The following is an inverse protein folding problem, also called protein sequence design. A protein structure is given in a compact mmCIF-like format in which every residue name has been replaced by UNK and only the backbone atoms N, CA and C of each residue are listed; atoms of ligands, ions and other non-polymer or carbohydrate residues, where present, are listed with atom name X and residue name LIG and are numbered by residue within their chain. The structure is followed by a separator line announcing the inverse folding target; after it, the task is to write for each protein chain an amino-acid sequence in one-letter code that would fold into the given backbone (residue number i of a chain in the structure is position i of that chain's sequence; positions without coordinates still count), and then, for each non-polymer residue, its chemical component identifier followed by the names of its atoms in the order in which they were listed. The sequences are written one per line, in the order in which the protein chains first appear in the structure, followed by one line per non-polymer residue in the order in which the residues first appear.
data_IF_841649353166
#
_entry.id   IF_841649353166
#
_cell.length_a   1.000
_cell.length_b   1.000
_cell.length_c   1.000
_cell.angle_alpha   90.00
_cell.angle_beta   90.00
_cell.angle_gamma   90.00
#
_symmetry.space_group_name_H-M   'P 1'
#
loop_
_entity.id
_entity.type
_entity.pdbx_description
1 polymer ?
#
# COMPACT_ATOMS: atom_id res chain seq x y z
N UNK A 1 75.82 -20.57 60.31
CA UNK A 1 75.80 -19.03 59.87
C UNK A 1 75.23 -18.96 58.37
N UNK A 2 73.92 -18.51 58.91
CA UNK A 2 73.36 -18.50 57.43
C UNK A 2 72.71 -16.96 57.74
N UNK A 3 73.12 -16.06 56.53
CA UNK A 3 72.36 -14.91 56.27
C UNK A 3 70.97 -14.49 55.67
N UNK A 4 70.10 -13.96 56.45
CA UNK A 4 68.98 -13.05 55.31
C UNK A 4 68.95 -12.44 54.81
N UNK A 5 68.91 -12.20 53.14
CA UNK A 5 69.05 -10.72 52.28
C UNK A 5 67.11 -10.59 52.25
N UNK A 6 67.08 -9.54 52.84
CA UNK A 6 66.04 -8.70 52.94
C UNK A 6 66.21 -7.47 51.46
N UNK A 7 65.18 -8.39 50.62
CA UNK A 7 64.99 -7.47 49.66
C UNK A 7 63.35 -6.84 48.93
N UNK A 8 63.15 -5.67 49.56
CA UNK A 8 61.77 -5.24 49.38
C UNK A 8 61.24 -5.26 48.31
N UNK A 9 60.50 -5.54 47.93
CA UNK A 9 59.75 -5.53 46.68
C UNK A 9 58.50 -4.45 46.22
N UNK A 10 58.92 -3.24 46.03
CA UNK A 10 58.28 -1.64 45.74
C UNK A 10 57.27 -2.58 44.56
N UNK A 11 55.83 -2.30 44.94
CA UNK A 11 54.86 -3.07 44.36
C UNK A 11 54.23 -1.33 44.21
N UNK A 12 54.62 -0.63 42.31
CA UNK A 12 53.82 0.70 41.99
C UNK A 12 52.59 -0.17 41.62
N UNK A 13 51.32 0.41 42.25
CA UNK A 13 49.90 0.22 41.78
C UNK A 13 49.73 1.72 40.82
N UNK A 14 49.69 0.51 39.26
CA UNK A 14 49.14 2.11 38.69
C UNK A 14 47.80 2.41 38.50
N UNK A 15 47.35 2.88 38.96
CA UNK A 15 46.01 3.64 38.78
C UNK A 15 46.05 4.13 37.11
N UNK A 16 44.84 3.38 36.48
CA UNK A 16 44.66 3.87 35.55
C UNK A 16 43.10 4.58 35.66
N UNK A 17 43.58 5.67 35.37
CA UNK A 17 42.13 6.60 35.18
C UNK A 17 41.85 6.93 33.51
N UNK A 18 40.93 6.22 33.28
CA UNK A 18 40.19 6.08 32.14
C UNK A 18 40.29 7.54 31.49
N UNK A 19 40.77 7.93 30.53
CA UNK A 19 41.21 9.47 30.27
C UNK A 19 39.86 9.20 29.05
N UNK A 20 38.70 9.29 29.04
CA UNK A 20 37.62 10.21 28.36
C UNK A 20 38.86 11.32 27.63
N UNK A 21 38.30 11.10 26.29
CA UNK A 21 38.83 11.73 25.24
C UNK A 21 37.45 12.71 24.97
N UNK A 22 37.52 14.16 25.42
CA UNK A 22 36.48 14.67 25.08
C UNK A 22 36.41 15.08 23.51
N UNK A 23 35.62 14.20 22.89
CA UNK A 23 35.82 14.00 21.32
C UNK A 23 34.38 13.34 20.46
N UNK A 24 33.93 13.75 19.61
CA UNK A 24 32.69 13.02 18.88
C UNK A 24 32.31 11.55 18.77
N UNK A 25 33.80 10.52 18.83
CA UNK A 25 34.09 9.61 19.01
C UNK A 25 34.37 8.55 20.20
N UNK A 26 34.48 9.61 21.74
CA UNK A 26 33.91 8.59 23.10
C UNK A 26 33.13 9.30 23.43
N UNK A 27 32.39 7.99 23.40
CA UNK A 27 30.82 7.37 23.72
C UNK A 27 30.12 7.70 25.10
N UNK A 28 31.54 8.36 25.80
CA UNK A 28 31.13 8.79 27.15
C UNK A 28 31.62 10.04 27.22
N UNK A 29 31.83 10.72 26.60
CA UNK A 29 31.95 12.81 26.31
C UNK A 29 30.82 13.16 26.35
N UNK A 30 30.95 14.46 26.77
CA UNK A 30 30.22 15.35 26.43
C UNK A 30 30.37 16.01 24.79
N UNK A 31 31.12 16.00 23.86
CA UNK A 31 31.31 16.38 22.59
C UNK A 31 30.83 15.39 21.68
N UNK A 32 30.54 14.12 22.09
CA UNK A 32 29.63 13.05 21.53
C UNK A 32 28.41 13.05 22.11
N UNK A 33 28.10 13.59 22.54
CA UNK A 33 26.55 14.12 23.24
C UNK A 33 26.37 14.83 22.49
N UNK A 34 26.54 15.84 22.29
CA UNK A 34 26.39 17.43 21.10
C UNK A 34 26.06 17.02 20.04
N UNK A 35 27.58 16.13 19.44
CA UNK A 35 27.34 15.77 18.23
C UNK A 35 26.27 14.83 18.12
N UNK A 36 25.87 13.83 18.16
CA UNK A 36 24.45 13.36 18.32
C UNK A 36 22.86 13.86 18.39
N UNK A 37 23.01 15.08 18.52
CA UNK A 37 21.83 15.96 18.82
C UNK A 37 22.09 16.61 17.15
N UNK A 38 23.02 16.96 16.84
CA UNK A 38 23.26 17.88 15.36
C UNK A 38 22.69 16.77 14.34
N UNK A 39 23.11 15.27 14.48
CA UNK A 39 22.93 14.05 13.36
C UNK A 39 21.37 14.40 13.34
N UNK A 40 20.61 14.03 14.69
CA UNK A 40 19.57 13.65 15.12
C UNK A 40 18.24 15.34 14.16
N UNK A 41 18.70 16.02 14.19
CA UNK A 41 18.60 17.35 13.50
C UNK A 41 18.11 17.32 12.08
N UNK A 42 19.73 16.64 12.19
CA UNK A 42 19.82 16.75 10.36
C UNK A 42 19.30 15.57 10.07
N UNK A 43 18.84 14.28 10.60
CA UNK A 43 18.01 13.11 10.18
C UNK A 43 19.11 11.86 9.82
N UNK A 44 20.59 12.05 9.91
CA UNK A 44 21.53 11.41 10.03
C UNK A 44 21.27 10.16 10.65
N UNK A 45 21.06 8.53 11.10
CA UNK A 45 20.80 7.96 12.28
C UNK A 45 22.46 7.48 11.79
N UNK A 46 23.70 7.63 11.66
CA UNK A 46 24.91 6.79 11.72
C UNK A 46 25.98 7.91 12.13
N UNK A 47 26.46 7.85 13.22
CA UNK A 47 27.84 8.64 13.66
C UNK A 47 28.99 7.92 13.21
N UNK A 48 29.81 8.24 12.03
CA UNK A 48 30.99 7.19 12.07
C UNK A 48 32.31 6.79 12.84
N UNK A 49 31.74 7.08 14.48
CA UNK A 49 32.36 6.89 15.90
C UNK A 49 31.58 5.67 16.20
N UNK A 50 30.13 5.47 15.99
CA UNK A 50 29.80 4.45 15.73
C UNK A 50 28.54 3.48 15.01
N UNK A 51 28.99 1.79 15.26
CA UNK A 51 28.70 0.84 14.75
C UNK A 51 27.31 0.47 15.43
N UNK A 52 26.19 1.56 16.49
CA UNK A 52 25.18 1.47 16.91
C UNK A 52 24.57 2.25 16.42
N UNK A 53 22.95 2.27 16.27
CA UNK A 53 21.93 3.32 15.89
C UNK A 53 22.04 3.75 17.01
N UNK A 54 21.95 5.61 17.28
CA UNK A 54 21.43 5.80 18.57
C UNK A 54 20.23 6.38 18.27
N UNK A 55 19.24 5.81 19.42
CA UNK A 55 17.88 5.82 19.56
C UNK A 55 17.69 7.41 20.90
N UNK A 56 16.82 8.34 20.17
CA UNK A 56 16.97 9.62 20.89
C UNK A 56 15.61 9.09 21.68
N UNK A 57 14.65 8.52 21.25
CA UNK A 57 13.65 8.59 22.47
C UNK A 57 13.29 6.17 22.23
N UNK A 58 14.54 5.95 23.05
CA UNK A 58 14.70 4.48 23.01
C UNK A 58 13.07 3.99 23.61
N UNK A 59 13.00 2.68 23.36
CA UNK A 59 11.33 2.59 23.46
C UNK A 59 11.68 0.80 24.16
N UNK A 60 11.00 0.49 25.60
CA UNK A 60 10.75 -0.83 25.42
C UNK A 60 10.61 -1.60 24.49
N UNK A 61 9.40 -1.28 23.82
CA UNK A 61 8.60 -2.18 22.47
C UNK A 61 9.65 -2.52 21.71
N UNK A 62 9.06 -3.72 21.15
CA UNK A 62 10.03 -4.27 20.29
C UNK A 62 8.68 -4.45 19.10
N UNK A 63 8.62 -3.76 17.44
CA UNK A 63 7.41 -4.14 16.62
C UNK A 63 8.25 -4.75 15.59
N UNK A 64 7.32 -5.73 14.87
CA UNK A 64 7.46 -6.79 13.75
C UNK A 64 8.07 -5.58 12.32
N UNK A 65 7.18 -4.39 12.42
CA UNK A 65 7.42 -3.98 11.37
C UNK A 65 7.07 -2.31 12.11
N UNK A 66 7.59 -0.79 11.52
CA UNK A 66 7.35 -0.06 11.98
C UNK A 66 6.33 1.22 10.98
N UNK A 67 6.52 0.51 9.38
CA UNK A 67 5.31 0.82 8.63
C UNK A 67 4.63 -0.48 8.24
N UNK A 68 3.55 0.07 7.62
CA UNK A 68 2.31 -0.77 7.14
C UNK A 68 1.27 -0.06 6.43
N UNK A 69 0.67 -0.96 5.69
CA UNK A 69 -0.22 -0.50 4.46
C UNK A 69 -1.45 -1.30 4.66
N UNK A 70 -2.83 -0.72 5.05
CA UNK A 70 -4.27 -1.16 4.84
C UNK A 70 -5.03 -0.70 3.53
N UNK A 71 -5.76 -1.28 3.12
CA UNK A 71 -6.67 -1.49 2.25
C UNK A 71 -7.98 -1.39 2.35
N UNK A 72 -8.65 -0.06 2.22
CA UNK A 72 -10.38 0.00 1.82
C UNK A 72 -11.24 -1.55 1.60
N UNK A 73 -10.38 -1.81 0.65
CA UNK A 73 -10.86 -3.46 -0.10
C UNK A 73 -10.53 -4.47 0.85
N UNK A 74 -11.25 -5.37 0.68
CA UNK A 74 -11.51 -6.77 0.58
C UNK A 74 -11.73 -7.52 2.11
N UNK A 75 -12.07 -6.85 2.91
CA UNK A 75 -12.76 -7.36 4.06
C UNK A 75 -14.88 -7.55 4.12
N UNK A 76 -15.23 -6.57 4.07
CA UNK A 76 -16.56 -6.28 4.12
C UNK A 76 -16.79 -4.55 3.03
N UNK A 77 -18.02 -4.60 3.65
CA UNK A 77 -18.66 -2.72 3.23
C UNK A 77 -18.22 -2.06 3.46
N UNK A 78 -17.64 -2.63 5.20
CA UNK A 78 -17.40 -1.33 6.63
C UNK A 78 -15.81 -1.23 6.44
N UNK A 79 -15.05 -2.50 6.49
CA UNK A 79 -13.69 -2.72 6.62
C UNK A 79 -13.09 -3.45 6.02
N UNK A 80 -12.02 -3.03 5.34
CA UNK A 80 -11.12 -3.31 4.86
C UNK A 80 -10.24 -4.57 4.79
N UNK A 81 -9.16 -4.98 4.24
CA UNK A 81 -8.39 -5.97 4.45
C UNK A 81 -7.21 -5.68 5.76
N UNK A 82 -7.34 -6.72 7.05
CA UNK A 82 -6.37 -6.86 8.15
C UNK A 82 -5.14 -6.74 7.98
N UNK A 83 -3.80 -6.36 8.55
CA UNK A 83 -2.91 -6.58 8.59
C UNK A 83 -2.15 -6.97 9.61
N UNK A 84 -1.11 -8.15 10.06
CA UNK A 84 -1.08 -8.71 11.41
C UNK A 84 0.39 -7.58 12.03
N UNK A 85 0.50 -7.12 13.19
CA UNK A 85 1.81 -7.15 13.16
C UNK A 85 2.13 -7.72 15.17
N UNK A 86 3.55 -8.00 15.19
CA UNK A 86 4.07 -8.62 16.64
C UNK A 86 4.01 -7.73 17.14
N UNK A 87 3.78 -7.45 19.42
CA UNK A 87 4.71 -6.63 19.82
C UNK A 87 4.78 -7.45 20.62
N UNK A 88 6.73 -7.17 20.92
CA UNK A 88 7.14 -7.64 22.19
C UNK A 88 7.57 -6.52 22.81
N UNK A 89 8.58 -6.71 24.23
CA UNK A 89 9.51 -6.24 24.47
C UNK A 89 10.72 -6.73 23.95
N UNK A 90 11.60 -5.71 24.41
CA UNK A 90 13.14 -5.60 23.94
C UNK A 90 14.10 -6.10 25.27
N UNK A 91 13.62 -5.78 26.73
CA UNK A 91 13.93 -6.18 27.47
C UNK A 91 12.68 -7.05 28.81
N UNK A 92 13.28 -7.55 29.73
CA UNK A 92 12.46 -8.36 30.81
C UNK A 92 11.60 -7.38 31.92
N UNK A 93 10.87 -7.05 31.87
CA UNK A 93 10.14 -6.76 33.14
C UNK A 93 10.13 -7.03 34.60
N UNK A 94 10.83 -5.93 35.27
CA UNK A 94 10.26 -6.58 36.75
C UNK A 94 9.56 -6.59 37.71
N UNK A 95 8.15 -5.22 36.46
CA UNK A 95 6.82 -5.43 36.97
C UNK A 95 5.92 -5.66 35.71
N UNK A 96 4.72 -5.84 35.86
CA UNK A 96 3.77 -5.48 34.38
C UNK A 96 3.75 -4.44 33.80
N UNK A 97 4.16 -4.38 32.24
CA UNK A 97 4.08 -3.46 31.46
C UNK A 97 2.42 -3.67 30.48
N UNK A 98 1.85 -2.49 30.58
CA UNK A 98 0.64 -2.23 29.69
C UNK A 98 0.62 -1.65 28.87
N UNK A 99 0.66 -1.90 27.76
CA UNK A 99 0.36 -1.06 26.18
C UNK A 99 -0.98 -0.65 25.92
N UNK A 100 -1.36 0.40 25.97
CA UNK A 100 -2.26 0.86 25.42
C UNK A 100 -2.27 1.59 23.40
N UNK A 101 -3.00 0.90 23.00
CA UNK A 101 -2.84 1.18 21.34
C UNK A 101 -3.60 1.88 20.73
N UNK A 102 -3.63 3.44 20.31
CA UNK A 102 -4.33 4.90 19.91
C UNK A 102 -4.43 4.58 18.29
N UNK A 103 -5.52 4.03 17.43
CA UNK A 103 -5.27 5.30 16.45
C UNK A 103 -5.62 6.67 16.16
N UNK A 104 -4.62 6.89 15.08
CA UNK A 104 -4.36 8.72 15.19
C UNK A 104 -5.78 9.71 14.71
N UNK A 105 -6.76 8.43 13.58
CA UNK A 105 -7.38 8.96 13.39
C UNK A 105 -8.56 7.46 12.88
N UNK A 106 -9.64 6.82 13.51
CA UNK A 106 -10.77 6.46 13.97
C UNK A 106 -11.42 6.08 12.24
N UNK A 107 -10.99 7.03 11.64
CA UNK A 107 -12.58 6.75 9.98
C UNK A 107 -11.13 6.58 9.27
N UNK A 108 -9.71 5.83 9.18
CA UNK A 108 -9.05 5.39 8.34
C UNK A 108 -8.53 3.86 8.98
N UNK A 109 -8.54 3.69 9.95
CA UNK A 109 -8.40 2.64 10.28
C UNK A 109 -9.02 1.93 11.97
N UNK A 110 -8.67 0.86 12.26
CA UNK A 110 -8.68 0.04 13.61
C UNK A 110 -7.58 -0.99 14.29
N UNK A 111 -7.71 -1.20 15.35
CA UNK A 111 -6.38 -2.00 15.82
C UNK A 111 -7.04 -3.16 16.75
N UNK A 112 -7.22 -4.17 16.86
CA UNK A 112 -7.35 -5.02 18.24
C UNK A 112 -5.97 -6.20 17.97
N UNK A 113 -6.05 -6.58 19.04
CA UNK A 113 -6.59 -5.66 20.58
C UNK A 113 -5.97 -4.30 20.81
N UNK A 114 -6.92 -3.42 21.56
CA UNK A 114 -6.70 -2.02 21.43
C UNK A 114 -5.61 -1.79 22.89
N UNK A 115 -5.22 -3.09 23.49
CA UNK A 115 -4.23 -3.32 24.66
C UNK A 115 -3.57 -4.82 24.98
N UNK A 116 -2.57 -4.69 25.11
CA UNK A 116 -1.19 -5.76 25.36
C UNK A 116 -0.91 -5.66 26.78
N UNK A 117 -0.85 -7.01 27.26
CA UNK A 117 -0.31 -7.02 28.87
C UNK A 117 1.20 -7.92 28.88
N UNK A 118 2.22 -7.19 29.10
CA UNK A 118 3.59 -7.79 29.07
C UNK A 118 4.13 -7.70 30.64
N UNK A 119 4.47 -9.74 31.21
CA UNK A 119 5.30 -9.72 32.36
C UNK A 119 6.33 -10.52 32.00
N UNK A 120 7.36 -10.48 33.27
CA UNK A 120 7.78 -11.40 32.94
C UNK A 120 8.65 -12.69 33.01
N UNK A 121 7.58 -13.23 32.50
CA UNK A 121 7.05 -14.40 31.60
C UNK A 121 7.00 -14.43 30.39
N UNK A 122 5.97 -13.35 29.84
CA UNK A 122 5.97 -13.50 28.73
C UNK A 122 6.38 -12.18 27.59
N UNK A 123 7.53 -11.36 28.42
CA UNK A 123 7.65 -10.27 27.65
C UNK A 123 8.65 -10.51 26.32
N UNK A 124 8.70 -11.36 25.78
CA UNK A 124 9.39 -11.72 24.36
C UNK A 124 8.93 -12.23 23.66
N UNK A 125 7.78 -13.28 24.46
CA UNK A 125 6.87 -13.92 23.52
C UNK A 125 5.80 -12.79 22.60
N UNK A 126 5.89 -12.60 21.00
CA UNK A 126 5.42 -12.05 20.11
C UNK A 126 3.92 -12.20 20.54
N UNK A 127 3.28 -11.34 20.78
CA UNK A 127 1.51 -11.00 20.87
C UNK A 127 1.14 -10.27 19.81
N UNK A 128 0.09 -10.29 19.10
CA UNK A 128 -0.54 -10.20 17.84
C UNK A 128 -1.37 -9.14 17.86
N UNK A 129 -1.62 -7.86 17.38
CA UNK A 129 -2.32 -6.97 16.87
C UNK A 129 -3.04 -7.02 15.31
N UNK A 130 -4.23 -7.00 14.90
CA UNK A 130 -4.21 -6.78 13.73
C UNK A 130 -4.92 -4.99 13.45
N UNK A 131 -4.52 -4.18 12.53
CA UNK A 131 -4.71 -3.63 11.90
C UNK A 131 -5.62 -3.57 10.76
N UNK A 132 -6.75 -2.87 11.10
CA UNK A 132 -7.83 -3.07 9.80
C UNK A 132 -8.18 -1.39 8.66
N UNK A 133 -8.06 -1.31 7.69
CA UNK A 133 -8.40 -0.13 7.22
C UNK A 133 -10.40 -0.15 7.34
N UNK A 134 -10.61 1.42 6.83
CA UNK A 134 -12.22 1.39 7.34
C UNK A 134 -12.35 1.60 6.02
N UNK A 135 -13.03 1.03 5.26
CA UNK A 135 -13.95 1.46 4.24
C UNK A 135 -15.14 2.39 4.00
N UNK A 136 -14.55 3.17 2.84
CA UNK A 136 -15.58 5.10 2.77
C UNK A 136 -16.01 4.61 1.65
N UNK A 137 -16.64 5.82 0.82
CA UNK A 137 -17.80 5.70 -0.56
C UNK A 137 -17.35 6.82 -1.26
N UNK A 138 -15.75 7.61 -0.69
CA UNK A 138 -15.31 9.02 -0.54
C UNK A 138 -13.99 8.68 -1.79
N UNK A 139 -14.02 9.23 -2.83
CA UNK A 139 -12.64 8.92 -3.83
C UNK A 139 -11.63 10.07 -3.18
N UNK A 140 -10.78 10.03 -2.45
CA UNK A 140 -9.73 10.68 -1.60
C UNK A 140 -8.29 10.47 -1.90
N UNK A 141 -7.94 9.21 -2.44
CA UNK A 141 -6.78 8.67 -2.41
C UNK A 141 -5.72 7.95 -1.43
N UNK A 142 -4.67 7.63 -1.02
CA UNK A 142 -4.21 6.88 -0.09
C UNK A 142 -3.97 7.92 0.72
N UNK A 143 -4.23 7.83 2.00
CA UNK A 143 -4.16 8.83 3.18
C UNK A 143 -3.61 7.84 4.72
N UNK A 144 -2.39 9.00 5.19
CA UNK A 144 -1.70 7.87 6.08
C UNK A 144 -2.74 8.27 7.74
N UNK A 145 -2.22 7.78 8.05
CA UNK A 145 -2.43 7.45 9.42
C UNK A 145 -1.56 6.65 10.44
N UNK A 146 -1.62 6.62 12.06
CA UNK A 146 -0.18 6.08 12.77
C UNK A 146 -1.37 5.25 13.98
N UNK A 147 -0.52 4.64 14.48
CA UNK A 147 -0.89 4.03 15.25
C UNK A 147 0.21 3.74 16.42
N UNK A 148 -0.58 4.28 17.48
CA UNK A 148 0.80 4.75 18.93
C UNK A 148 0.12 3.86 19.94
N UNK A 149 1.61 3.38 20.07
CA UNK A 149 1.72 2.11 21.86
C UNK A 149 1.99 2.80 22.48
N UNK A 150 1.35 3.01 23.79
CA UNK A 150 1.78 3.69 24.60
C UNK A 150 2.06 2.59 25.68
N UNK A 151 3.50 2.61 26.36
CA UNK A 151 3.57 1.65 27.62
C UNK A 151 3.34 2.68 28.85
N UNK A 152 2.95 1.37 29.93
CA UNK A 152 2.46 2.02 31.31
C UNK A 152 3.24 0.88 31.99
N UNK A 153 4.04 1.12 33.04
CA UNK A 153 4.63 0.01 34.09
C UNK A 153 4.93 0.97 35.03
N UNK A 154 5.03 0.31 36.29
CA UNK A 154 5.75 0.80 37.44
C UNK A 154 7.55 0.50 37.62
N UNK A 155 7.89 -0.48 36.82
CA UNK A 155 9.51 -0.63 36.71
C UNK A 155 10.34 0.49 35.90
N UNK A 156 10.91 1.30 36.83
CA UNK A 156 11.45 2.42 37.01
C UNK A 156 12.52 2.32 36.04
N UNK A 157 12.84 1.03 35.10
CA UNK A 157 14.16 0.77 34.97
C UNK A 157 14.10 0.73 33.49
N UNK A 158 12.36 0.69 33.06
CA UNK A 158 12.37 0.90 31.10
C UNK A 158 12.43 2.50 30.88
N UNK A 159 12.64 1.78 29.63
CA UNK A 159 12.15 2.91 28.80
C UNK A 159 10.70 2.88 28.02
N UNK A 160 9.64 3.92 29.18
CA UNK A 160 8.33 3.65 28.63
C UNK A 160 8.16 5.15 27.46
N UNK A 161 8.97 5.55 26.91
CA UNK A 161 8.46 5.75 25.64
C UNK A 161 7.44 4.99 24.67
N UNK A 162 6.75 5.96 23.71
CA UNK A 162 5.50 5.64 22.52
C UNK A 162 6.43 4.93 21.83
N UNK A 163 5.91 3.61 21.10
CA UNK A 163 6.55 3.28 20.21
C UNK A 163 5.14 3.57 19.05
N UNK A 164 5.18 3.76 17.81
CA UNK A 164 4.70 4.19 16.22
C UNK A 164 4.96 3.09 15.27
N UNK A 165 3.46 2.73 14.50
CA UNK A 165 3.56 2.40 13.30
C UNK A 165 3.12 3.45 12.29
N UNK A 166 3.97 3.67 11.44
CA UNK A 166 3.24 4.32 10.39
C UNK A 166 2.03 3.61 9.16
N UNK A 167 0.94 4.22 9.02
CA UNK A 167 0.23 3.19 8.29
C UNK A 167 -0.08 4.31 7.16
N UNK A 168 -0.44 3.76 6.12
CA UNK A 168 -1.62 4.00 5.25
C UNK A 168 -2.50 3.00 4.52
N UNK A 169 -3.91 3.83 4.15
CA UNK A 169 -5.07 2.99 4.03
C UNK A 169 -5.44 3.55 2.39
N UNK A 170 -5.26 2.33 1.51
CA UNK A 170 -5.37 2.56 0.19
C UNK A 170 -6.81 2.83 -0.61
N UNK A 171 -7.35 3.67 -0.51
CA UNK A 171 -8.61 4.07 -1.24
C UNK A 171 -8.57 2.60 -2.37
N UNK A 172 -10.37 2.35 -2.12
CA UNK A 172 -10.61 1.55 -3.16
C UNK A 172 -11.74 1.95 -4.21
N UNK A 173 -12.25 3.24 -4.21
CA UNK A 173 -13.01 3.88 -4.52
C UNK A 173 -12.29 4.57 -6.11
N UNK A 174 -12.67 4.13 -7.82
CA UNK A 174 -11.76 4.47 -8.53
C UNK A 174 -12.70 5.02 -9.17
N UNK A 175 -12.48 5.83 -10.59
CA UNK A 175 -12.87 6.23 -11.94
C UNK A 175 -13.05 5.11 -12.99
N UNK A 176 -13.81 4.94 -13.62
CA UNK A 176 -14.28 4.61 -14.96
C UNK A 176 -14.71 6.08 -15.81
N UNK A 177 -14.46 5.97 -16.67
CA UNK A 177 -14.73 7.10 -18.23
C UNK A 177 -14.26 7.07 -19.33
N UNK A 178 -15.45 7.30 -20.21
CA UNK A 178 -14.92 7.05 -21.47
C UNK A 178 -14.21 8.35 -21.95
N UNK A 179 -13.44 8.15 -23.24
CA UNK A 179 -12.35 9.08 -23.75
C UNK A 179 -13.40 9.89 -24.60
N UNK A 180 -12.95 11.18 -24.52
CA UNK A 180 -13.59 12.39 -24.90
C UNK A 180 -13.84 12.38 -26.67
N UNK A 181 -12.53 11.68 -26.86
CA UNK A 181 -13.33 11.50 -28.69
C UNK A 181 -12.95 9.71 -28.98
N UNK A 182 -14.06 9.52 -30.01
CA UNK A 182 -14.03 8.04 -30.29
C UNK A 182 -12.51 7.83 -31.13
N UNK A 183 -12.69 6.95 -31.25
CA UNK A 183 -10.83 6.14 -32.12
C UNK A 183 -11.44 5.25 -33.31
N UNK A 184 -10.59 4.65 -34.00
CA UNK A 184 -10.65 3.89 -34.89
C UNK A 184 -9.97 2.48 -34.76
N UNK A 185 -10.39 1.27 -34.63
CA UNK A 185 -9.77 0.15 -33.62
C UNK A 185 -8.00 -0.02 -33.86
N UNK A 186 -7.45 0.72 -34.54
CA UNK A 186 -6.12 0.86 -34.71
C UNK A 186 -5.24 2.14 -34.45
N UNK A 187 -5.94 3.08 -34.62
CA UNK A 187 -5.56 4.67 -35.01
C UNK A 187 -4.79 5.25 -33.19
N UNK A 188 -5.21 4.46 -32.11
CA UNK A 188 -4.61 4.39 -30.76
C UNK A 188 -3.21 3.84 -30.81
N UNK A 189 -2.70 3.45 -31.61
CA UNK A 189 -1.08 2.38 -31.55
C UNK A 189 -1.42 1.26 -30.66
N UNK A 190 -2.04 0.56 -30.57
CA UNK A 190 -2.05 -0.73 -29.95
C UNK A 190 -2.99 -0.77 -28.05
N UNK A 191 -2.29 -1.36 -27.04
CA UNK A 191 -2.65 -1.00 -25.97
C UNK A 191 -2.05 -0.06 -25.14
N UNK A 192 -0.78 -0.04 -25.92
CA UNK A 192 0.08 1.07 -25.01
C UNK A 192 -0.39 2.49 -25.27
N UNK A 193 -0.76 2.77 -26.65
CA UNK A 193 -1.21 4.02 -27.10
C UNK A 193 -2.39 4.15 -26.83
N UNK A 194 -3.39 3.29 -26.44
CA UNK A 194 -4.78 2.99 -25.76
C UNK A 194 -4.87 4.01 -24.26
N UNK A 195 -3.83 3.36 -23.56
CA UNK A 195 -3.25 3.83 -21.76
C UNK A 195 -2.87 4.87 -21.97
N UNK A 196 -1.55 5.42 -23.36
CA UNK A 196 -1.35 7.07 -23.11
C UNK A 196 -2.54 8.10 -23.67
N UNK A 197 -3.44 7.71 -24.32
CA UNK A 197 -4.89 8.21 -24.15
C UNK A 197 -5.45 8.60 -22.95
N UNK A 198 -5.57 7.26 -21.99
CA UNK A 198 -6.48 7.85 -21.08
C UNK A 198 -5.72 8.60 -19.81
N UNK A 199 -4.22 8.46 -19.96
CA UNK A 199 -3.61 9.01 -19.00
C UNK A 199 -4.15 9.88 -19.48
N UNK A 200 -3.86 10.79 -20.68
CA UNK A 200 -4.06 12.50 -20.76
C UNK A 200 -5.40 12.85 -21.33
N UNK A 201 -6.56 12.16 -20.44
CA UNK A 201 -7.57 12.94 -20.29
C UNK A 201 -7.85 13.56 -19.40
N UNK A 202 -8.61 14.77 -19.79
CA UNK A 202 -8.80 15.69 -18.11
C UNK A 202 -9.53 14.72 -17.26
N UNK A 203 -10.53 13.91 -17.28
CA UNK A 203 -11.30 12.79 -16.55
C UNK A 203 -10.19 11.89 -15.73
N UNK A 204 -8.50 11.82 -15.85
CA UNK A 204 -8.41 11.09 -15.30
C UNK A 204 -7.53 11.81 -13.39
N UNK A 205 -7.74 11.56 -12.41
CA UNK A 205 -7.27 12.45 -11.71
C UNK A 205 -5.58 12.55 -11.74
N UNK A 206 -5.58 14.00 -11.37
CA UNK A 206 -4.27 14.25 -11.26
C UNK A 206 -3.50 13.65 -10.33
N UNK A 207 -2.48 12.84 -10.30
CA UNK A 207 -1.80 11.90 -9.38
C UNK A 207 -2.19 10.44 -9.73
N UNK A 208 -2.94 10.31 -10.08
CA UNK A 208 -3.54 8.91 -10.56
C UNK A 208 -2.53 8.34 -11.93
N UNK A 209 -3.08 7.15 -12.51
CA UNK A 209 -2.61 6.44 -13.86
C UNK A 209 -3.65 5.77 -14.26
N UNK A 210 -4.27 6.33 -15.26
CA UNK A 210 -5.47 5.52 -16.08
C UNK A 210 -4.77 4.73 -17.31
N UNK A 211 -5.60 3.98 -17.65
CA UNK A 211 -5.33 2.91 -18.66
C UNK A 211 -6.99 2.48 -19.29
N UNK A 212 -6.72 1.94 -20.53
CA UNK A 212 -7.80 1.41 -20.99
C UNK A 212 -8.08 0.06 -21.30
N UNK A 213 -9.42 -0.28 -21.02
CA UNK A 213 -10.00 -1.10 -20.58
C UNK A 213 -10.10 -1.81 -22.20
N UNK A 214 -9.09 -2.19 -22.69
CA UNK A 214 -9.19 -3.85 -23.68
C UNK A 214 -8.28 -4.67 -23.63
N UNK A 215 -8.98 -5.59 -24.16
CA UNK A 215 -7.99 -7.01 -24.78
C UNK A 215 -7.01 -7.57 -25.55
N UNK A 216 -6.25 -7.86 -25.44
CA UNK A 216 -5.38 -8.37 -27.09
C UNK A 216 -5.18 -9.38 -26.74
N UNK A 217 -5.12 -10.16 -25.94
CA UNK A 217 -4.70 -11.80 -25.43
C UNK A 217 -3.62 -12.01 -25.21
N UNK A 218 -2.66 -10.82 -25.05
CA UNK A 218 -1.08 -11.15 -25.02
C UNK A 218 -0.42 -10.18 -24.20
N UNK A 219 -0.80 -8.76 -24.10
CA UNK A 219 -0.40 -8.19 -23.34
C UNK A 219 -1.56 -7.61 -22.22
N UNK A 220 -2.60 -7.76 -22.75
CA UNK A 220 -3.83 -7.36 -21.70
C UNK A 220 -5.02 -8.37 -21.84
N UNK A 221 -4.97 -8.94 -20.46
CA UNK A 221 -5.77 -10.15 -20.53
C UNK A 221 -6.47 -10.00 -19.00
N UNK A 222 -7.90 -9.75 -18.91
CA UNK A 222 -9.42 -9.60 -18.07
C UNK A 222 -8.50 -11.17 -17.32
N UNK A 223 -9.23 -12.31 -18.33
CA UNK A 223 -9.15 -13.86 -17.43
C UNK A 223 -8.92 -14.90 -19.13
N UNK A 224 -8.59 -16.20 -18.49
CA UNK A 224 -8.70 -16.67 -19.71
C UNK A 224 -9.32 -17.97 -19.41
N UNK A 225 -10.25 -18.09 -18.34
CA UNK A 225 -11.34 -18.34 -18.07
C UNK A 225 -12.60 -17.61 -18.22
N UNK A 226 -13.88 -17.52 -18.75
CA UNK A 226 -14.85 -16.92 -18.55
C UNK A 226 -15.53 -16.89 -17.40
N UNK A 227 -15.41 -15.45 -16.59
CA UNK A 227 -15.84 -14.68 -15.53
C UNK A 227 -15.36 -15.31 -14.49
N UNK A 228 -13.58 -15.75 -14.54
CA UNK A 228 -13.07 -16.49 -13.25
C UNK A 228 -12.38 -15.13 -12.37
N UNK A 229 -11.27 -14.80 -13.66
CA UNK A 229 -10.88 -13.70 -13.01
C UNK A 229 -9.03 -14.56 -13.41
N UNK A 230 -8.62 -15.79 -14.04
CA UNK A 230 -7.91 -16.11 -13.57
C UNK A 230 -6.90 -15.94 -15.18
N UNK A 231 -5.47 -15.84 -14.08
CA UNK A 231 -4.29 -15.35 -15.83
C UNK A 231 -4.36 -14.03 -16.11
N UNK A 232 -5.22 -13.19 -15.41
CA UNK A 232 -4.98 -11.85 -15.49
C UNK A 232 -3.29 -11.12 -15.66
N UNK A 233 -3.13 -10.64 -17.01
CA UNK A 233 -1.77 -10.00 -17.03
C UNK A 233 -2.27 -8.25 -17.55
N UNK A 234 -1.40 -7.55 -16.73
CA UNK A 234 -1.85 -5.98 -17.01
C UNK A 234 -3.40 -5.60 -16.76
N UNK A 235 -4.17 -6.70 -16.07
CA UNK A 235 -5.42 -5.95 -16.25
C UNK A 235 -6.13 -4.72 -15.34
N UNK A 236 -6.35 -3.73 -15.66
CA UNK A 236 -6.98 -2.42 -15.61
C UNK A 236 -7.95 -2.53 -14.36
N UNK A 237 -8.63 -3.80 -13.98
CA UNK A 237 -9.20 -3.50 -12.61
C UNK A 237 -8.42 -4.28 -11.86
N UNK A 238 -8.91 -3.40 -10.02
CA UNK A 238 -8.52 -4.44 -8.90
C UNK A 238 -9.19 -5.02 -8.14
N UNK A 239 -8.73 -5.58 -7.47
CA UNK A 239 -9.45 -6.61 -6.99
C UNK A 239 -9.91 -5.52 -5.73
N UNK A 240 -11.53 -5.95 -5.41
CA UNK A 240 -12.43 -5.47 -3.97
C UNK A 240 -12.39 -4.31 -4.35
N UNK A 241 -12.76 -3.47 -5.37
CA UNK A 241 -12.45 -2.28 -5.54
C UNK A 241 -13.73 -1.60 -6.39
N UNK A 242 -14.42 -0.24 -5.53
CA UNK A 242 -15.35 0.30 -5.85
C UNK A 242 -15.47 1.52 -7.48
N UNK A 243 -16.37 1.19 -8.47
CA UNK A 243 -15.70 2.48 -9.59
C UNK A 243 -17.19 2.65 -9.78
N UNK A 244 -16.48 4.17 -9.91
CA UNK A 244 -17.72 5.27 -10.03
C UNK A 244 -17.05 6.00 -11.73
N UNK A 245 -18.63 6.70 -12.45
CA UNK A 245 -18.28 7.64 -12.96
C UNK A 245 -17.23 8.55 -12.81
N UNK A 246 -17.00 9.52 -13.95
CA UNK A 246 -15.74 10.88 -13.85
C UNK A 246 -16.86 11.98 -12.67
N UNK A 247 -18.20 11.53 -12.72
CA UNK A 247 -18.45 12.50 -11.53
C UNK A 247 -18.09 12.41 -9.89
N UNK A 248 -17.56 11.09 -9.64
CA UNK A 248 -16.89 10.98 -8.27
C UNK A 248 -17.91 10.54 -7.83
N UNK A 249 -19.04 10.44 -7.94
CA UNK A 249 -20.52 10.09 -6.67
C UNK A 249 -21.46 9.13 -7.63
N UNK A 250 -21.35 8.79 -8.69
CA UNK A 250 -22.31 7.42 -9.54
C UNK A 250 -21.54 6.42 -9.21
N UNK A 251 -22.39 5.19 -8.38
CA UNK A 251 -21.51 3.58 -8.36
C UNK A 251 -22.12 3.22 -9.98
N UNK A 252 -21.25 3.13 -10.68
CA UNK A 252 -21.11 1.91 -11.80
C UNK A 252 -21.51 0.13 -11.85
N UNK A 253 -20.15 -0.07 -10.71
CA UNK A 253 -20.54 -1.54 -10.28
C UNK A 253 -18.82 -1.36 -9.40
N UNK A 254 -18.66 -2.62 -8.31
CA UNK A 254 -17.95 -3.10 -7.72
C UNK A 254 -17.47 -4.53 -8.54
N UNK A 255 -15.80 -4.99 -7.50
CA UNK A 255 -15.39 -5.94 -7.70
C UNK A 255 -14.89 -6.34 -6.76
N UNK A 256 -15.44 -8.30 -6.83
CA UNK A 256 -14.62 -9.18 -6.28
C UNK A 256 -13.35 -9.30 -5.79
N UNK A 257 -12.79 -10.53 -5.23
CA UNK A 257 -11.40 -11.32 -5.54
C UNK A 257 -11.11 -11.56 -7.09
N UNK A 258 -12.07 -10.95 -7.71
CA UNK A 258 -11.34 -11.76 -9.43
C UNK A 258 -11.48 -10.17 -10.56
N UNK A 259 -11.13 -9.38 -9.90
CA UNK A 259 -11.05 -8.05 -10.55
C UNK A 259 -12.11 -8.06 -11.28
N UNK A 260 -12.63 -8.25 -11.76
CA UNK A 260 -14.63 -8.59 -12.71
C UNK A 260 -15.94 -7.40 -12.25
N UNK A 261 -16.02 -6.39 -12.77
CA UNK A 261 -16.97 -5.98 -12.49
C UNK A 261 -17.94 -6.67 -12.34
N UNK A 262 -19.09 -6.67 -11.41
CA UNK A 262 -20.19 -7.22 -11.16
C UNK A 262 -21.77 -6.46 -12.67
N UNK A 263 -21.61 -7.57 -13.16
CA UNK A 263 -23.19 -7.33 -13.73
C UNK A 263 -24.57 -8.28 -13.67
N UNK A 264 -25.41 -7.50 -13.61
CA UNK A 264 -25.72 -6.36 -14.07
C UNK A 264 -25.14 -5.01 -13.26
N UNK A 265 -24.79 -4.17 -13.92
CA UNK A 265 -24.59 -2.70 -12.88
C UNK A 265 -25.37 -2.30 -12.48
N UNK A 266 -25.18 -1.38 -11.69
CA UNK A 266 -25.78 -0.76 -10.63
C UNK A 266 -26.21 0.82 -11.71
N UNK A 267 -24.94 1.45 -12.36
CA UNK A 267 -25.61 2.47 -13.49
C UNK A 267 -25.20 2.34 -14.68
N UNK A 268 -25.66 2.62 -15.64
CA UNK A 268 -24.94 2.74 -17.15
C UNK A 268 -23.63 3.92 -17.03
N UNK A 269 -22.59 3.20 -18.15
CA UNK A 269 -21.62 4.11 -18.22
C UNK A 269 -21.35 5.57 -18.75
N UNK A 270 -22.40 5.50 -19.91
CA UNK A 270 -22.63 6.76 -20.62
C UNK A 270 -24.15 6.39 -21.68
N UNK A 271 -24.99 6.96 -21.43
CA UNK A 271 -26.17 6.89 -21.94
C UNK A 271 -26.48 7.29 -23.45
N UNK A 272 -25.43 7.99 -24.03
CA UNK A 272 -25.65 8.69 -25.70
C UNK A 272 -24.50 8.28 -26.63
N UNK A 273 -23.58 7.35 -26.04
CA UNK A 273 -22.29 6.89 -26.60
C UNK A 273 -22.30 5.62 -27.33
N UNK A 274 -21.73 5.63 -28.48
CA UNK A 274 -22.14 3.61 -29.60
C UNK A 274 -21.39 3.11 -28.93
N UNK A 275 -20.37 2.79 -27.18
CA UNK A 275 -19.93 1.99 -26.74
C UNK A 275 -18.44 1.98 -26.78
N UNK A 276 -18.02 1.54 -26.67
CA UNK A 276 -16.41 1.37 -25.86
C UNK A 276 -15.87 0.03 -27.01
N UNK A 277 -14.66 0.55 -27.52
CA UNK A 277 -13.35 -0.46 -27.66
C UNK A 277 -13.10 -1.47 -26.45
N UNK A 278 -13.49 -3.01 -27.00
CA UNK A 278 -12.89 -4.00 -25.39
C UNK A 278 -12.59 -5.02 -26.00
N UNK A 279 -12.82 -5.87 -27.18
CA UNK A 279 -12.27 -7.25 -27.68
C UNK A 279 -12.28 -8.34 -27.15
N UNK A 280 -13.52 -8.32 -26.65
CA UNK A 280 -14.43 -9.52 -26.71
C UNK A 280 -16.03 -9.29 -26.76
N UNK A 281 -16.90 -10.58 -26.83
CA UNK A 281 -17.95 -10.06 -27.25
C UNK A 281 -18.74 -10.57 -26.06
N UNK A 282 -18.38 -11.55 -24.76
CA UNK A 282 -18.84 -11.94 -23.74
C UNK A 282 -17.76 -12.23 -22.78
N UNK A 283 -18.31 -12.15 -21.38
CA UNK A 283 -17.58 -12.92 -20.27
C UNK A 283 -16.26 -12.97 -20.22
N UNK A 284 -15.57 -11.32 -20.00
CA UNK A 284 -14.29 -11.09 -19.63
C UNK A 284 -13.28 -11.79 -20.30
N UNK A 285 -13.29 -12.80 -21.26
CA UNK A 285 -12.48 -13.55 -21.92
C UNK A 285 -12.30 -12.69 -22.79
N UNK A 286 -11.10 -13.20 -23.78
CA UNK A 286 -10.37 -12.32 -24.66
C UNK A 286 -11.09 -13.07 -26.11
N UNK A 287 -11.60 -12.49 -26.71
CA UNK A 287 -12.47 -12.79 -28.15
C UNK A 287 -11.61 -12.66 -29.41
N UNK A 288 -12.45 -12.98 -30.59
CA UNK A 288 -11.29 -13.25 -32.04
C UNK A 288 -11.14 -11.78 -32.61
N UNK A 289 -12.25 -10.80 -32.24
CA UNK A 289 -12.68 -9.56 -32.77
C UNK A 289 -12.09 -8.68 -31.92
N UNK A 290 -10.70 -8.10 -32.48
CA UNK A 290 -10.17 -7.03 -31.67
C UNK A 290 -9.03 -6.62 -32.45
N UNK A 291 -9.80 -6.02 -33.95
CA UNK A 291 -8.83 -5.34 -34.88
C UNK A 291 -7.11 -5.65 -34.77
N UNK A 292 -7.24 -6.49 -35.18
CA UNK A 292 -5.56 -7.24 -35.27
C UNK A 292 -4.57 -6.99 -34.12
N UNK A 293 -5.11 -7.00 -32.84
CA UNK A 293 -4.21 -6.63 -31.70
C UNK A 293 -4.19 -5.40 -31.30
N UNK A 294 -5.21 -4.28 -32.13
CA UNK A 294 -5.84 -2.94 -31.78
C UNK A 294 -5.02 -2.47 -33.10
N UNK A 295 -4.47 -3.15 -33.91
CA UNK A 295 -3.38 -2.08 -34.98
C UNK A 295 -4.01 -1.70 -36.33
N UNK A 296 -4.89 -2.71 -36.32
CA UNK A 296 -5.86 -2.52 -37.97
C UNK A 296 -6.90 -1.33 -37.65
N UNK A 297 -6.85 -0.08 -38.52
CA UNK A 297 -8.08 0.63 -38.53
C UNK A 297 -9.05 0.80 -39.70
N UNK A 298 -8.78 -0.74 -40.93
CA UNK A 298 -9.63 -0.39 -41.67
C UNK A 298 -10.93 -1.34 -41.96
N UNK A 299 -11.50 -1.61 -43.19
CA UNK A 299 -12.75 -2.56 -43.23
C UNK A 299 -12.50 -3.94 -42.94
N UNK A 300 -11.65 -4.25 -43.09
CA UNK A 300 -11.06 -6.01 -43.24
C UNK A 300 -11.63 -6.60 -42.35
N UNK A 301 -10.99 -6.25 -40.76
CA UNK A 301 -11.00 -6.38 -39.62
C UNK A 301 -12.57 -5.89 -38.67
N UNK A 302 -13.01 -6.81 -37.35
CA UNK A 302 -13.40 -6.20 -37.02
C UNK A 302 -12.88 -6.46 -34.96
N UNK A 303 -13.68 -5.17 -34.54
CA UNK A 303 -13.56 -5.76 -33.15
C UNK A 303 -14.51 -5.18 -32.46
N UNK A 304 -14.48 -5.84 -31.41
CA UNK A 304 -15.85 -5.84 -30.38
C UNK A 304 -15.62 -4.88 -29.19
N UNK A 305 -17.10 -4.50 -29.02
CA UNK A 305 -17.44 -3.68 -27.98
C UNK A 305 -18.11 -3.75 -27.14
N UNK A 306 -18.10 -2.82 -26.07
CA UNK A 306 -18.75 -3.24 -24.87
C UNK A 306 -20.39 -1.72 -25.29
N UNK A 307 -21.49 -1.82 -24.79
CA UNK A 307 -22.42 -1.38 -24.91
C UNK A 307 -22.80 -0.24 -23.63
N UNK A 308 -21.71 0.13 -23.39
CA UNK A 308 -21.82 1.97 -21.97
C UNK A 308 -23.74 2.11 -22.02
N UNK A 309 -24.73 2.30 -22.80
CA UNK A 309 -25.73 2.35 -22.16
C UNK A 309 -26.77 1.36 -21.83
N UNK A 310 -25.73 -0.31 -21.81
CA UNK A 310 -26.64 -1.38 -21.07
C UNK A 310 -25.70 -1.49 -19.59
N UNK A 311 -26.92 -2.08 -18.36
CA UNK A 311 -26.49 -2.12 -17.12
C UNK A 311 -26.61 -3.73 -16.86
N UNK A 312 -27.16 -4.59 -17.91
CA UNK A 312 -27.50 -6.20 -18.02
C UNK A 312 -26.12 -6.74 -18.76
N UNK A 313 -26.49 -8.15 -19.07
CA UNK A 313 -25.34 -9.09 -20.01
C UNK A 313 -24.90 -8.71 -21.30
N UNK A 314 -26.07 -7.51 -21.74
CA UNK A 314 -26.02 -6.95 -22.96
C UNK A 314 -25.04 -5.87 -23.38
N UNK A 315 -24.64 -5.31 -22.13
CA UNK A 315 -23.35 -4.44 -21.32
C UNK A 315 -21.81 -5.39 -22.84
N UNK A 316 -22.06 -6.78 -22.50
CA UNK A 316 -21.00 -7.02 -23.35
C UNK A 316 -21.89 -7.31 -25.08
N UNK A 317 -21.59 -6.66 -26.19
CA UNK A 317 -21.65 -6.72 -27.34
C UNK A 317 -21.93 -5.68 -28.64
N UNK A 318 -21.70 -5.89 -29.47
CA UNK A 318 -21.18 -4.74 -30.87
C UNK A 318 -20.19 -5.42 -31.22
N UNK A 319 -20.57 -5.92 -32.65
CA UNK A 319 -19.35 -6.26 -33.28
C UNK A 319 -19.21 -4.85 -34.79
N UNK A 320 -18.20 -4.23 -34.64
CA UNK A 320 -17.89 -3.63 -35.68
C UNK A 320 -16.54 -3.54 -36.47
N UNK A 321 -16.48 -3.22 -37.50
CA UNK A 321 -15.47 -2.66 -38.75
C UNK A 321 -14.62 -2.26 -37.82
N UNK A 322 -13.31 -2.59 -38.17
CA UNK A 322 -12.48 -1.50 -37.23
C UNK A 322 -11.97 0.09 -37.59
N UNK A 323 -12.81 0.16 -39.04
CA UNK A 323 -12.90 1.56 -39.67
C UNK A 323 -13.96 2.60 -39.02
N UNK A 324 -14.63 1.82 -38.33
CA UNK A 324 -15.73 2.62 -37.59
C UNK A 324 -15.09 3.44 -36.23
N UNK A 325 -15.83 4.41 -35.59
CA UNK A 325 -15.33 5.03 -34.64
C UNK A 325 -15.85 4.85 -33.13
N UNK A 326 -15.48 4.52 -32.30
CA UNK A 326 -15.96 4.00 -31.11
C UNK A 326 -14.91 4.60 -29.76
N UNK A 327 -15.69 4.93 -28.44
CA UNK A 327 -14.71 5.15 -27.50
C UNK A 327 -13.86 4.63 -26.63
N UNK A 328 -12.47 5.00 -25.92
CA UNK A 328 -12.18 4.31 -25.56
C UNK A 328 -12.40 3.93 -23.60
N UNK A 329 -12.68 3.67 -23.26
CA UNK A 329 -12.90 2.66 -21.67
C UNK A 329 -12.00 3.11 -20.55
N UNK A 330 -11.55 3.91 -20.55
CA UNK A 330 -10.88 4.52 -19.31
C UNK A 330 -10.87 4.09 -17.97
N UNK A 331 -10.17 3.60 -17.16
CA UNK A 331 -10.06 3.05 -15.68
C UNK A 331 -8.90 3.37 -14.77
N UNK A 332 -9.20 4.23 -13.54
CA UNK A 332 -7.80 4.44 -12.68
C UNK A 332 -7.66 3.93 -12.24
N UNK A 333 -5.94 3.69 -12.08
CA UNK A 333 -5.31 2.53 -11.39
C UNK A 333 -5.33 2.30 -9.24
#
# INVERSE_FOLDING_TARGET
MFRYLFIPFLGFVFYCSDRSFNNACDINSESYLESTIIFNLLSEGKNNCSTGTIAFFPTVIALSSKRGVVSEGGGSLQFGSPVPFSVSLKEKPEAQVDIELIVSNPDYGHVNPTTLSFSSNNWSTPQEIQITGVNDSLINGTRDFRVVLIPKSTDSKLDLNPAEIQMQVLDNEKKIFLSANPYRGGDFGGVSGADAICQSESKCPLGSSCKAMILNGTTRIASLTANVGDGQVDWVLKPNAYYYLADGTTLISNTGSTSLLQVPLVNVIGAVTFGAWFGSATGWVYGPNHCNGWTDNTAFYTGNALRTQNSDATFFGGNFSCSNQSNLLCVEQ
#
